data_IF_261698356793
#
_entry.id   IF_261698356793
#
_cell.length_a   1.000
_cell.length_b   1.000
_cell.length_c   1.000
_cell.angle_alpha   90.00
_cell.angle_beta   90.00
_cell.angle_gamma   90.00
#
_symmetry.space_group_name_H-M   'P 1'
#
loop_
_entity.id
_entity.type
_entity.pdbx_description
1 polymer ?
#
# COMPACT_ATOMS: atom_id res chain seq x y z
N UNK A 1 -8.23 -29.92 53.89
CA UNK A 1 -8.99 -30.80 52.58
C UNK A 1 -8.77 -30.48 51.10
N UNK A 2 -7.68 -31.60 50.58
CA UNK A 2 -7.08 -31.16 49.78
C UNK A 2 -8.06 -31.85 48.43
N UNK A 3 -8.40 -30.88 47.32
CA UNK A 3 -8.78 -31.36 45.75
C UNK A 3 -7.92 -31.19 45.55
N UNK A 4 -7.94 -32.55 44.33
CA UNK A 4 -6.74 -32.66 43.41
C UNK A 4 -7.20 -32.02 42.26
N UNK A 5 -6.18 -31.13 41.30
CA UNK A 5 -6.30 -30.87 39.81
C UNK A 5 -5.99 -31.97 38.75
N UNK A 6 -6.75 -32.37 38.05
CA UNK A 6 -6.62 -33.15 37.16
C UNK A 6 -5.94 -32.78 35.89
N UNK A 7 -4.27 -33.89 35.34
CA UNK A 7 -3.74 -33.35 34.34
C UNK A 7 -4.83 -34.15 32.87
N UNK A 8 -5.46 -32.53 32.29
CA UNK A 8 -5.95 -33.53 31.06
C UNK A 8 -4.59 -33.66 30.13
N UNK A 9 -4.60 -34.80 29.58
CA UNK A 9 -3.64 -34.87 28.10
C UNK A 9 -3.97 -33.98 26.91
N UNK A 10 -2.63 -33.72 26.44
CA UNK A 10 -2.78 -32.56 25.41
C UNK A 10 -2.74 -34.33 24.20
N UNK A 11 -4.46 -34.76 23.78
CA UNK A 11 -4.34 -35.38 22.63
C UNK A 11 -3.95 -34.86 21.24
N UNK A 12 -2.89 -35.65 20.72
CA UNK A 12 -1.99 -34.97 19.42
C UNK A 12 -3.00 -34.82 18.20
N UNK A 13 -3.01 -33.64 17.90
CA UNK A 13 -3.77 -33.66 16.82
C UNK A 13 -2.88 -34.61 15.56
N UNK A 14 -3.67 -35.53 15.44
CA UNK A 14 -3.39 -36.66 14.11
C UNK A 14 -3.18 -35.57 12.86
N UNK A 15 -2.13 -35.22 11.80
CA UNK A 15 -1.84 -34.28 10.72
C UNK A 15 -2.76 -35.43 9.82
N UNK A 16 -4.04 -34.42 9.46
CA UNK A 16 -4.91 -35.20 8.40
C UNK A 16 -4.47 -35.40 6.99
N UNK A 17 -4.61 -36.54 5.80
CA UNK A 17 -3.88 -36.45 4.92
C UNK A 17 -3.60 -35.69 4.11
N UNK A 18 -2.16 -36.00 3.79
CA UNK A 18 -1.37 -35.37 2.98
C UNK A 18 -2.13 -34.95 1.43
N UNK A 19 -2.71 -33.86 1.03
CA UNK A 19 -3.28 -33.64 0.17
C UNK A 19 -2.49 -33.13 -0.94
N UNK A 20 -2.16 -33.60 -2.24
CA UNK A 20 -0.97 -33.09 -3.10
C UNK A 20 -1.40 -31.66 -3.72
N UNK A 21 0.08 -31.24 -3.87
CA UNK A 21 -0.09 -29.62 -4.99
C UNK A 21 -0.80 -30.15 -6.32
N UNK A 22 -1.92 -29.63 -6.63
CA UNK A 22 -2.44 -30.09 -7.79
C UNK A 22 -2.21 -28.61 -8.72
N UNK A 23 -1.60 -28.71 -10.04
CA UNK A 23 -1.38 -27.94 -10.97
C UNK A 23 -2.39 -27.80 -12.04
N UNK A 24 -2.91 -27.04 -12.19
CA UNK A 24 -4.12 -26.66 -13.27
C UNK A 24 -3.41 -27.30 -14.88
N UNK A 25 -4.25 -27.59 -15.40
CA UNK A 25 -4.00 -28.52 -16.65
C UNK A 25 -3.21 -27.54 -17.54
N UNK A 26 -2.09 -27.29 -18.21
CA UNK A 26 -1.96 -26.66 -19.13
C UNK A 26 -2.75 -26.38 -20.41
N UNK A 27 -2.82 -25.33 -20.74
CA UNK A 27 -3.77 -24.65 -21.53
C UNK A 27 -2.99 -25.02 -23.49
N UNK A 28 -3.04 -25.88 -23.81
CA UNK A 28 -2.12 -26.78 -25.05
C UNK A 28 -1.85 -25.77 -26.30
N UNK A 29 -1.21 -25.12 -25.99
CA UNK A 29 0.00 -24.31 -27.52
C UNK A 29 0.63 -25.57 -27.39
N UNK A 30 0.41 -26.11 -28.68
CA UNK A 30 0.78 -27.14 -29.74
C UNK A 30 1.43 -26.80 -30.45
N UNK A 31 3.00 -26.63 -30.50
CA UNK A 31 4.41 -26.59 -31.30
C UNK A 31 5.29 -27.73 -31.52
N UNK A 32 5.34 -28.50 -32.05
CA UNK A 32 5.91 -29.89 -31.90
C UNK A 32 7.40 -29.45 -32.52
N UNK A 33 8.61 -29.94 -31.80
CA UNK A 33 9.44 -29.92 -32.48
C UNK A 33 11.07 -31.11 -31.68
N UNK A 34 11.29 -32.08 -32.20
CA UNK A 34 12.17 -33.10 -31.92
C UNK A 34 11.60 -34.30 -30.95
N UNK A 35 12.15 -35.44 -31.53
CA UNK A 35 12.22 -36.34 -30.46
C UNK A 35 13.51 -36.54 -30.32
N UNK A 36 14.05 -36.66 -28.35
CA UNK A 36 15.56 -37.64 -28.21
C UNK A 36 15.10 -37.99 -27.01
N UNK A 37 15.68 -39.11 -27.06
CA UNK A 37 15.49 -40.73 -26.19
C UNK A 37 16.39 -40.46 -24.91
N UNK A 38 16.15 -40.35 -23.57
CA UNK A 38 16.68 -40.35 -22.56
C UNK A 38 15.95 -40.93 -21.40
N UNK A 39 16.24 -42.54 -21.60
CA UNK A 39 15.62 -42.94 -20.39
C UNK A 39 16.33 -42.70 -18.75
N UNK A 40 15.69 -41.74 -18.41
CA UNK A 40 15.90 -41.34 -17.04
C UNK A 40 14.82 -40.95 -15.98
N UNK A 41 14.63 -42.06 -14.75
CA UNK A 41 12.92 -41.60 -14.48
C UNK A 41 12.65 -40.52 -13.89
N UNK A 42 11.90 -40.09 -14.80
CA UNK A 42 11.22 -38.68 -14.12
C UNK A 42 11.18 -38.59 -12.92
N UNK A 43 12.22 -37.93 -12.07
CA UNK A 43 11.66 -36.94 -10.49
C UNK A 43 10.81 -36.05 -10.52
N UNK A 44 9.45 -36.28 -10.22
CA UNK A 44 8.21 -35.40 -10.67
C UNK A 44 8.65 -34.54 -9.43
N UNK A 45 9.17 -33.27 -8.84
CA UNK A 45 9.36 -32.28 -7.73
C UNK A 45 8.10 -32.40 -6.90
N UNK A 46 7.07 -32.18 -8.10
CA UNK A 46 5.88 -32.44 -7.51
C UNK A 46 5.15 -33.26 -6.45
N UNK A 47 5.89 -34.31 -6.69
CA UNK A 47 5.40 -35.71 -5.78
C UNK A 47 5.90 -35.54 -4.13
N UNK A 48 6.75 -34.22 -3.51
CA UNK A 48 7.57 -34.19 -3.08
C UNK A 48 6.99 -33.20 -1.37
N UNK A 49 5.97 -32.49 -2.23
CA UNK A 49 5.67 -31.23 -1.50
C UNK A 49 4.15 -31.85 -1.15
N UNK A 50 3.39 -31.79 -0.22
CA UNK A 50 1.74 -31.69 0.27
C UNK A 50 1.73 -30.03 0.43
N UNK A 51 0.37 -29.46 0.04
CA UNK A 51 -0.40 -28.74 0.80
C UNK A 51 -0.24 -28.27 1.40
N UNK A 52 -0.03 -28.60 2.92
CA UNK A 52 -0.02 -28.85 4.43
C UNK A 52 1.52 -28.08 4.45
N UNK A 53 2.75 -28.58 3.72
CA UNK A 53 4.01 -28.39 3.97
C UNK A 53 4.21 -26.94 3.03
N UNK A 54 3.94 -26.78 2.07
CA UNK A 54 4.26 -26.07 1.50
C UNK A 54 4.20 -24.44 1.31
N UNK A 55 2.67 -24.25 2.44
CA UNK A 55 2.41 -22.63 2.87
C UNK A 55 3.45 -22.70 4.03
N UNK A 56 3.62 -22.94 4.76
CA UNK A 56 4.36 -22.66 6.18
C UNK A 56 5.91 -22.11 5.44
N UNK A 57 6.72 -23.43 4.23
CA UNK A 57 7.84 -23.05 4.10
C UNK A 57 7.51 -21.86 3.03
N UNK A 58 6.76 -21.24 2.66
CA UNK A 58 6.67 -20.10 2.07
C UNK A 58 6.49 -19.07 2.40
N UNK A 59 5.76 -18.90 3.57
CA UNK A 59 6.14 -18.14 4.74
C UNK A 59 7.35 -18.09 5.17
N UNK A 60 8.35 -18.58 5.79
CA UNK A 60 9.72 -18.99 6.12
C UNK A 60 10.76 -18.18 5.00
N UNK A 61 10.37 -18.48 3.92
CA UNK A 61 11.03 -18.26 2.86
C UNK A 61 10.66 -16.14 2.44
N UNK A 62 9.30 -15.69 2.58
CA UNK A 62 8.80 -14.85 2.88
C UNK A 62 9.71 -13.99 4.30
N UNK A 63 9.60 -14.44 5.47
CA UNK A 63 10.15 -13.77 5.72
C UNK A 63 11.58 -13.44 6.07
N UNK A 64 12.42 -13.92 5.40
CA UNK A 64 13.92 -14.22 4.92
C UNK A 64 13.97 -13.08 4.12
N UNK A 65 13.43 -12.67 2.87
CA UNK A 65 12.79 -11.51 2.18
C UNK A 65 11.96 -10.48 2.81
N UNK A 66 12.01 -10.54 3.79
CA UNK A 66 11.80 -9.21 4.74
C UNK A 66 9.97 -8.99 4.69
N UNK A 67 9.09 -9.98 4.48
CA UNK A 67 7.95 -9.54 3.92
C UNK A 67 6.90 -10.27 5.82
N UNK A 68 6.02 -9.45 6.40
CA UNK A 68 5.94 -9.67 7.61
C UNK A 68 5.10 -10.77 7.95
N UNK A 69 4.21 -11.31 6.39
CA UNK A 69 3.19 -12.42 6.63
C UNK A 69 2.78 -12.31 5.01
N UNK A 70 2.46 -13.74 4.76
CA UNK A 70 1.66 -14.56 3.80
C UNK A 70 0.40 -15.20 4.09
N UNK A 71 -0.30 -15.03 3.16
CA UNK A 71 -1.86 -15.77 3.62
C UNK A 71 -2.11 -16.24 2.33
N UNK A 72 -3.36 -17.12 2.02
CA UNK A 72 -3.65 -17.66 0.68
C UNK A 72 -4.90 -17.21 0.54
N UNK A 73 -5.49 -16.38 -0.89
CA UNK A 73 -6.73 -16.19 -0.86
C UNK A 73 -7.42 -16.92 -2.48
N UNK A 74 -8.56 -17.41 -2.61
CA UNK A 74 -8.93 -17.89 -3.77
C UNK A 74 -9.34 -16.69 -4.52
N UNK A 75 -9.96 -17.35 -5.81
CA UNK A 75 -10.24 -16.16 -6.96
C UNK A 75 -11.41 -15.95 -7.05
N UNK A 76 -12.50 -16.41 -6.26
CA UNK A 76 -14.08 -15.27 -6.60
C UNK A 76 -13.70 -14.27 -5.83
N UNK A 77 -14.06 -12.75 -6.30
CA UNK A 77 -14.33 -11.95 -5.26
C UNK A 77 -15.68 -11.27 -5.69
N UNK A 78 -16.55 -12.31 -6.30
CA UNK A 78 -17.27 -11.59 -6.87
C UNK A 78 -18.20 -10.92 -5.61
N UNK A 79 -17.93 -10.98 -4.72
CA UNK A 79 -19.22 -10.23 -3.73
C UNK A 79 -18.43 -8.59 -3.58
N UNK A 80 -17.38 -8.07 -3.95
CA UNK A 80 -16.86 -7.05 -4.32
C UNK A 80 -17.19 -6.36 -5.61
N UNK A 81 -17.48 -6.68 -6.75
CA UNK A 81 -18.35 -6.38 -7.71
C UNK A 81 -18.98 -5.19 -7.78
N UNK A 82 -20.59 -5.29 -7.10
CA UNK A 82 -21.33 -4.45 -7.09
C UNK A 82 -20.75 -3.79 -6.12
N UNK A 83 -19.87 -3.07 -5.39
CA UNK A 83 -19.25 -2.13 -4.92
C UNK A 83 -18.46 -1.55 -5.69
N UNK A 84 -17.32 -2.27 -6.17
CA UNK A 84 -16.71 -1.78 -6.83
C UNK A 84 -17.17 -1.01 -8.29
N UNK A 85 -18.10 -1.43 -8.98
CA UNK A 85 -19.40 -1.08 -9.96
C UNK A 85 -20.00 0.29 -9.62
N UNK A 86 -20.29 0.34 -8.33
CA UNK A 86 -21.14 1.68 -7.75
C UNK A 86 -19.59 2.69 -7.73
N UNK A 87 -18.86 2.07 -7.04
CA UNK A 87 -17.68 3.39 -6.64
C UNK A 87 -17.35 3.81 -8.42
N UNK A 88 -16.90 3.31 -9.04
CA UNK A 88 -17.03 3.55 -10.49
C UNK A 88 -18.46 4.68 -10.79
N UNK A 89 -19.26 3.98 -11.08
CA UNK A 89 -20.36 4.54 -11.78
C UNK A 89 -20.75 5.77 -10.37
N UNK A 90 -20.35 6.15 -9.73
CA UNK A 90 -20.28 7.62 -9.07
C UNK A 90 -18.98 8.44 -9.47
N UNK A 91 -18.08 7.93 -10.14
CA UNK A 91 -16.89 8.62 -10.35
C UNK A 91 -16.01 9.39 -9.18
N UNK A 92 -16.49 8.79 -8.23
CA UNK A 92 -15.05 8.58 -7.02
C UNK A 92 -13.78 8.32 -6.98
N UNK A 93 -13.42 7.44 -8.57
CA UNK A 93 -11.87 7.25 -8.53
C UNK A 93 -11.39 8.42 -9.02
N UNK A 94 -12.32 9.47 -9.54
CA UNK A 94 -11.51 10.67 -10.07
C UNK A 94 -10.87 10.50 -11.28
N UNK A 95 -9.60 11.35 -11.89
CA UNK A 95 -8.62 11.52 -12.80
C UNK A 95 -7.84 9.44 -12.76
N UNK A 96 -8.26 8.93 -11.98
CA UNK A 96 -7.48 7.68 -11.91
C UNK A 96 -8.30 6.73 -12.87
N UNK A 97 -8.67 6.99 -13.92
CA UNK A 97 -9.24 6.62 -15.09
C UNK A 97 -8.65 4.52 -15.37
N UNK A 98 -7.36 4.59 -14.68
CA UNK A 98 -6.99 3.04 -14.86
C UNK A 98 -7.76 2.11 -14.15
N UNK A 99 -8.96 3.01 -12.76
CA UNK A 99 -9.17 2.06 -11.87
C UNK A 99 -10.56 1.26 -12.91
N UNK A 100 -11.22 2.51 -13.88
CA UNK A 100 -12.30 2.03 -14.86
C UNK A 100 -11.70 0.59 -16.05
N UNK A 101 -10.59 1.20 -16.48
CA UNK A 101 -10.03 0.35 -17.85
C UNK A 101 -9.68 -1.22 -18.14
N UNK A 102 -10.16 -1.61 -17.14
CA UNK A 102 -9.79 -3.11 -16.98
C UNK A 102 -11.15 -3.48 -16.93
N UNK A 103 -11.92 -2.84 -16.24
CA UNK A 103 -14.00 -3.20 -15.65
C UNK A 103 -13.53 -4.01 -14.81
N UNK A 104 -14.69 -5.67 -14.44
CA UNK A 104 -14.55 -6.37 -14.09
C UNK A 104 -13.39 -7.17 -13.73
N UNK A 105 -12.58 -7.44 -14.47
CA UNK A 105 -11.23 -7.93 -14.37
C UNK A 105 -10.30 -7.71 -13.29
N UNK A 106 -10.43 -6.59 -12.34
CA UNK A 106 -9.64 -5.83 -11.36
C UNK A 106 -10.78 -6.93 -10.29
N UNK A 107 -11.66 -7.36 -10.04
CA UNK A 107 -12.32 -8.04 -9.25
C UNK A 107 -12.38 -10.04 -9.69
N UNK A 108 -11.64 -10.30 -10.96
CA UNK A 108 -11.73 -11.71 -11.53
C UNK A 108 -9.98 -11.93 -11.77
N UNK A 109 -9.54 -12.86 -10.67
CA UNK A 109 -7.90 -13.25 -10.61
C UNK A 109 -7.70 -13.78 -11.95
N UNK A 110 -8.71 -14.92 -12.21
CA UNK A 110 -9.11 -16.08 -13.31
C UNK A 110 -8.81 -15.44 -14.69
N UNK A 111 -9.79 -14.22 -14.83
CA UNK A 111 -9.78 -13.58 -16.14
C UNK A 111 -8.59 -12.24 -16.15
N UNK A 112 -8.13 -12.31 -15.14
CA UNK A 112 -6.53 -11.45 -15.41
C UNK A 112 -5.64 -11.97 -15.66
N UNK A 113 -5.01 -13.16 -15.03
CA UNK A 113 -4.17 -14.23 -15.38
C UNK A 113 -4.86 -15.40 -15.54
N UNK A 114 -4.97 -15.73 -16.83
CA UNK A 114 -5.51 -17.02 -17.03
C UNK A 114 -4.87 -18.35 -16.36
N UNK A 115 -5.48 -19.20 -15.86
CA UNK A 115 -4.90 -20.58 -15.51
C UNK A 115 -4.42 -19.68 -13.74
N UNK A 116 -4.98 -18.74 -13.32
CA UNK A 116 -4.91 -18.64 -11.90
C UNK A 116 -5.73 -19.37 -10.81
N UNK A 117 -5.46 -20.11 -9.94
CA UNK A 117 -6.40 -20.71 -9.01
C UNK A 117 -6.27 -20.56 -7.69
N UNK A 118 -5.43 -19.49 -7.47
CA UNK A 118 -4.99 -19.31 -6.11
C UNK A 118 -4.06 -17.99 -6.03
N UNK A 119 -4.27 -17.35 -4.87
CA UNK A 119 -3.77 -16.08 -4.64
C UNK A 119 -2.71 -15.78 -3.07
N UNK A 120 -1.29 -15.88 -3.50
CA UNK A 120 -0.52 -15.86 -2.16
C UNK A 120 -0.60 -14.19 -2.12
N UNK A 121 -0.99 -14.03 -0.97
CA UNK A 121 -0.99 -12.34 -0.87
C UNK A 121 0.22 -12.02 0.34
N UNK A 122 1.31 -11.09 0.17
CA UNK A 122 2.27 -10.83 1.10
C UNK A 122 1.95 -8.91 1.89
N UNK A 123 2.05 -9.07 3.44
CA UNK A 123 2.45 -7.91 3.68
C UNK A 123 4.10 -7.76 4.36
N UNK A 124 4.35 -6.23 4.05
CA UNK A 124 5.75 -6.08 4.43
C UNK A 124 5.22 -4.20 5.16
N UNK A 125 5.68 -4.25 5.98
CA UNK A 125 5.89 -2.86 6.88
C UNK A 125 6.73 -2.04 6.48
N UNK A 126 6.49 -0.81 6.47
CA UNK A 126 7.29 0.48 6.22
C UNK A 126 7.47 1.01 7.26
N UNK A 127 7.18 1.24 8.31
CA UNK A 127 7.28 2.24 9.20
C UNK A 127 9.10 2.51 9.38
N UNK A 128 9.61 3.60 8.98
CA UNK A 128 10.96 3.75 9.27
C UNK A 128 11.57 2.87 10.70
N UNK A 129 12.75 2.59 10.78
CA UNK A 129 13.37 1.96 11.93
C UNK A 129 13.87 3.12 13.22
N UNK A 130 14.07 4.54 12.86
CA UNK A 130 14.29 5.35 13.38
C UNK A 130 12.99 5.56 14.45
N UNK A 131 11.69 4.97 13.67
CA UNK A 131 10.54 5.50 14.61
C UNK A 131 10.21 4.46 16.04
N UNK A 132 10.69 3.82 16.00
CA UNK A 132 11.02 2.49 16.92
C UNK A 132 11.78 3.48 18.44
N UNK A 133 12.81 4.32 17.86
CA UNK A 133 13.71 4.92 19.39
C UNK A 133 12.77 6.22 19.53
N UNK A 134 11.54 6.40 18.92
CA UNK A 134 10.81 8.04 19.27
C UNK A 134 10.33 7.89 20.36
N UNK A 135 10.53 8.54 21.86
CA UNK A 135 10.51 8.20 22.87
C UNK A 135 8.73 9.10 23.14
N UNK A 136 8.12 8.97 24.33
CA UNK A 136 6.85 9.87 25.09
C UNK A 136 5.88 9.99 23.97
N UNK A 137 4.74 9.05 24.00
CA UNK A 137 3.66 9.21 23.02
C UNK A 137 3.94 8.25 21.52
N UNK A 138 5.05 7.41 21.37
CA UNK A 138 5.04 6.99 19.98
C UNK A 138 5.48 7.72 18.65
N UNK A 139 5.50 7.27 17.74
CA UNK A 139 5.86 7.65 16.12
C UNK A 139 4.42 8.32 15.60
N UNK A 140 3.16 8.15 16.28
CA UNK A 140 2.25 8.64 15.95
C UNK A 140 2.01 10.53 16.43
N UNK A 141 2.89 10.38 17.88
CA UNK A 141 2.60 12.04 18.42
C UNK A 141 3.58 12.66 17.41
N UNK A 142 4.79 12.00 17.40
CA UNK A 142 5.62 12.94 16.45
C UNK A 142 5.38 13.64 15.22
N UNK A 143 4.58 12.75 14.59
CA UNK A 143 3.65 12.62 13.06
C UNK A 143 2.55 13.38 13.09
N UNK A 144 1.49 13.68 14.53
CA UNK A 144 1.04 14.61 14.53
C UNK A 144 1.96 16.35 15.00
N UNK A 145 2.76 16.28 15.71
CA UNK A 145 3.54 17.31 16.14
C UNK A 145 4.00 17.80 14.85
N UNK A 146 4.22 17.28 13.85
CA UNK A 146 4.72 17.92 12.63
C UNK A 146 3.57 18.32 11.84
N UNK A 147 2.39 18.05 11.79
CA UNK A 147 1.55 18.16 10.88
C UNK A 147 0.71 20.41 12.02
N UNK A 148 1.11 20.33 13.08
CA UNK A 148 1.09 21.32 13.90
C UNK A 148 2.08 22.11 13.38
N UNK A 149 2.81 21.98 12.59
CA UNK A 149 4.07 22.96 12.54
C UNK A 149 4.26 23.40 10.79
N UNK A 150 3.16 24.88 10.63
CA UNK A 150 2.68 25.10 9.44
C UNK A 150 3.67 25.11 8.38
N UNK A 151 5.26 25.41 8.85
CA UNK A 151 6.08 25.75 7.89
C UNK A 151 6.88 24.20 7.24
N UNK A 152 6.75 23.55 7.66
CA UNK A 152 7.31 22.11 7.88
C UNK A 152 6.20 21.55 6.63
N UNK A 153 6.50 21.26 5.25
CA UNK A 153 6.12 20.10 4.50
C UNK A 153 5.79 18.65 4.46
N UNK A 154 4.67 18.09 4.62
CA UNK A 154 4.61 16.79 5.36
C UNK A 154 4.66 15.73 4.12
N UNK A 155 5.47 14.68 3.84
CA UNK A 155 5.21 13.55 3.31
C UNK A 155 4.88 12.55 3.74
N UNK A 156 4.13 11.68 3.41
CA UNK A 156 3.17 10.38 4.16
C UNK A 156 4.10 9.68 4.28
N UNK A 157 4.32 9.12 5.27
CA UNK A 157 5.56 7.88 5.96
C UNK A 157 5.74 6.69 4.80
N UNK A 158 4.94 6.04 4.21
CA UNK A 158 5.26 5.45 3.31
C UNK A 158 5.79 5.91 2.35
N UNK A 159 6.46 6.85 1.97
CA UNK A 159 6.95 7.74 0.63
C UNK A 159 8.15 8.43 1.09
N UNK A 160 8.56 8.37 1.79
CA UNK A 160 10.07 8.93 2.64
C UNK A 160 11.45 7.70 2.22
N UNK A 161 10.65 6.62 2.21
CA UNK A 161 11.67 5.46 1.76
C UNK A 161 12.06 5.65 0.42
N UNK A 162 12.75 4.28 -0.18
CA UNK A 162 13.07 3.33 -1.60
C UNK A 162 11.50 3.23 -1.93
N UNK A 163 11.46 3.55 -3.27
CA UNK A 163 9.71 3.24 -4.22
C UNK A 163 9.51 1.70 -4.09
N UNK A 164 8.75 1.67 -3.07
CA UNK A 164 8.14 0.51 -2.39
C UNK A 164 7.70 -0.47 -3.94
N UNK A 165 6.91 0.18 -4.91
CA UNK A 165 6.95 -1.02 -6.05
C UNK A 165 7.55 -1.93 -6.44
N UNK A 166 9.15 -1.32 -6.57
CA UNK A 166 10.19 -2.14 -6.87
C UNK A 166 10.94 -2.90 -5.87
N UNK A 167 10.86 -2.79 -4.97
CA UNK A 167 10.96 -3.51 -3.55
C UNK A 167 10.52 -4.56 -3.71
N UNK A 168 8.97 -4.38 -3.50
CA UNK A 168 8.11 -5.21 -3.21
C UNK A 168 8.51 -6.22 -4.34
N UNK A 169 8.23 -5.47 -5.54
CA UNK A 169 7.97 -6.91 -6.88
C UNK A 169 9.24 -7.50 -7.34
N UNK A 170 10.18 -7.11 -6.68
CA UNK A 170 11.57 -7.77 -6.59
C UNK A 170 11.44 -9.05 -6.25
N UNK A 171 11.43 -8.47 -4.54
CA UNK A 171 10.92 -9.86 -3.65
C UNK A 171 10.13 -10.63 -3.70
N UNK A 172 9.01 -10.37 -4.08
CA UNK A 172 7.95 -11.21 -4.38
C UNK A 172 8.22 -12.13 -5.94
N UNK A 173 9.13 -11.56 -6.95
CA UNK A 173 9.72 -12.59 -7.87
C UNK A 173 10.88 -13.70 -7.22
N UNK A 174 12.04 -13.03 -6.02
CA UNK A 174 12.23 -13.97 -5.49
C UNK A 174 11.73 -15.08 -4.95
N UNK A 175 10.68 -14.63 -4.29
CA UNK A 175 9.81 -15.94 -3.39
C UNK A 175 9.20 -16.59 -4.69
N UNK A 176 8.82 -16.12 -5.46
CA UNK A 176 8.02 -16.75 -6.92
C UNK A 176 9.24 -18.05 -7.35
N UNK A 177 10.22 -17.58 -7.27
CA UNK A 177 11.69 -18.27 -7.74
C UNK A 177 11.73 -19.07 -6.59
N UNK A 178 12.48 -19.53 -5.64
CA UNK A 178 12.13 -19.97 -4.34
C UNK A 178 11.27 -20.93 -4.54
N UNK A 179 9.93 -20.56 -4.71
CA UNK A 179 8.97 -21.78 -4.69
C UNK A 179 8.93 -22.72 -5.92
N UNK A 180 9.51 -22.38 -6.79
CA UNK A 180 9.70 -23.37 -8.56
C UNK A 180 10.83 -23.79 -8.28
N UNK A 181 11.85 -23.33 -7.37
CA UNK A 181 13.13 -24.51 -7.02
C UNK A 181 12.60 -25.72 -6.51
N UNK A 182 11.67 -24.85 -5.39
CA UNK A 182 11.02 -26.59 -4.44
C UNK A 182 9.85 -27.43 -5.31
N UNK A 183 9.00 -26.88 -6.38
CA UNK A 183 7.80 -27.58 -6.66
C UNK A 183 8.03 -27.91 -8.01
N UNK A 184 9.09 -27.33 -8.83
CA UNK A 184 9.17 -27.64 -10.12
C UNK A 184 8.38 -25.85 -10.53
N UNK A 185 8.89 -25.84 -12.41
CA UNK A 185 8.50 -24.53 -12.80
C UNK A 185 6.76 -24.32 -12.47
N UNK A 186 6.10 -23.09 -12.28
CA UNK A 186 4.71 -23.75 -12.01
C UNK A 186 4.11 -22.02 -13.09
N UNK A 187 3.05 -21.71 -13.50
CA UNK A 187 2.90 -20.53 -13.70
C UNK A 187 2.35 -19.84 -12.84
N UNK A 188 2.96 -18.12 -12.91
CA UNK A 188 2.80 -17.39 -11.98
C UNK A 188 2.61 -15.79 -12.15
N UNK A 189 2.12 -14.92 -11.73
CA UNK A 189 2.68 -13.48 -11.89
C UNK A 189 2.70 -12.65 -10.88
N UNK A 190 3.49 -11.62 -10.63
CA UNK A 190 3.81 -11.21 -9.16
C UNK A 190 3.05 -9.54 -9.78
N UNK A 191 2.33 -9.08 -8.83
CA UNK A 191 1.58 -7.34 -8.10
C UNK A 191 1.95 -6.62 -7.15
N UNK A 192 2.04 -5.89 -7.19
CA UNK A 192 1.85 -4.23 -5.90
C UNK A 192 1.65 -3.37 -6.57
N UNK A 193 0.30 -2.84 -5.66
CA UNK A 193 -0.58 -1.57 -6.52
C UNK A 193 -0.70 -1.38 -7.87
N UNK A 194 0.08 -0.98 -8.45
CA UNK A 194 0.18 -0.05 -9.84
C UNK A 194 -0.60 -1.18 -10.91
N UNK A 195 -1.70 -2.61 -10.40
CA UNK A 195 -1.95 -3.59 -11.65
C UNK A 195 -3.32 -3.56 -11.20
N UNK A 196 -4.13 -4.30 -11.72
CA UNK A 196 -5.77 -3.86 -11.35
C UNK A 196 -6.45 -4.68 -10.93
N UNK A 197 -6.07 -4.89 -9.25
CA UNK A 197 -6.17 -5.81 -8.44
C UNK A 197 -6.80 -5.10 -7.19
N UNK A 198 -7.98 -6.12 -6.61
CA UNK A 198 -7.95 -5.81 -5.63
C UNK A 198 -7.38 -6.37 -4.32
N UNK A 199 -6.43 -5.46 -4.08
CA UNK A 199 -5.25 -5.93 -3.21
C UNK A 199 -5.80 -6.39 -1.65
N UNK A 200 -6.39 -5.05 -1.05
CA UNK A 200 -7.11 -4.93 0.00
C UNK A 200 -8.53 -6.33 0.35
N UNK A 201 -9.15 -6.58 -0.87
CA UNK A 201 -9.82 -7.61 -0.54
C UNK A 201 -9.07 -8.64 -0.46
N UNK A 202 -7.90 -8.95 -0.83
CA UNK A 202 -7.91 -10.31 -1.21
C UNK A 202 -6.66 -10.55 -0.04
N UNK A 203 -6.35 -9.43 0.58
CA UNK A 203 -6.00 -9.42 1.98
C UNK A 203 -6.63 -9.74 3.40
N UNK A 204 -7.61 -9.12 3.05
CA UNK A 204 -8.70 -9.50 4.17
C UNK A 204 -9.18 -10.73 4.28
N UNK A 205 -9.04 -11.82 2.45
CA UNK A 205 -9.57 -12.85 2.53
C UNK A 205 -8.51 -13.90 3.16
N UNK A 206 -7.29 -13.55 2.98
CA UNK A 206 -6.11 -14.03 3.11
C UNK A 206 -5.47 -14.28 4.77
N UNK A 207 -6.49 -13.53 5.37
CA UNK A 207 -5.88 -13.58 6.97
C UNK A 207 -4.97 -12.51 7.24
N UNK A 208 -4.55 -11.67 6.18
CA UNK A 208 -3.52 -10.59 6.83
C UNK A 208 -4.13 -9.45 7.30
N UNK A 209 -5.88 -9.16 7.45
CA UNK A 209 -6.51 -7.91 8.49
C UNK A 209 -7.65 -8.45 7.81
N UNK A 210 -8.48 -7.11 8.16
CA UNK A 210 -9.68 -6.51 7.94
C UNK A 210 -9.74 -5.52 6.90
N UNK A 211 -10.44 -5.00 6.27
CA UNK A 211 -10.74 -3.88 5.38
C UNK A 211 -11.27 -3.11 6.51
N UNK A 212 -10.64 -1.92 7.07
CA UNK A 212 -10.94 -0.69 7.82
C UNK A 212 -12.08 0.17 7.28
N UNK A 213 -12.70 1.10 7.95
CA UNK A 213 -13.80 2.01 7.80
C UNK A 213 -13.16 3.10 7.41
N UNK A 214 -11.38 3.30 7.03
CA UNK A 214 -11.02 4.08 6.44
C UNK A 214 -10.30 3.59 4.79
N UNK A 215 -10.68 2.28 4.45
CA UNK A 215 -10.60 1.55 3.07
C UNK A 215 -9.69 0.85 3.30
N UNK A 216 -8.16 0.99 3.94
CA UNK A 216 -7.37 0.08 3.89
C UNK A 216 -7.27 -0.70 5.08
N UNK A 217 -6.61 -1.68 4.92
CA UNK A 217 -6.60 -3.33 5.62
C UNK A 217 -5.59 -2.96 6.87
N UNK A 218 -6.18 -3.24 8.38
CA UNK A 218 -6.05 -3.37 9.69
C UNK A 218 -5.91 -4.82 10.03
N UNK A 219 -4.29 -4.52 10.63
CA UNK A 219 -3.75 -6.08 11.15
C UNK A 219 -3.76 -5.83 12.61
N UNK A 220 -4.65 -6.92 13.84
CA UNK A 220 -4.30 -6.83 15.04
C UNK A 220 -2.91 -6.24 15.48
N UNK A 221 -1.92 -7.08 14.70
CA UNK A 221 -0.69 -6.73 15.32
C UNK A 221 0.12 -5.90 14.86
N UNK A 222 -0.13 -5.62 13.35
CA UNK A 222 0.33 -4.69 12.77
C UNK A 222 0.18 -3.28 12.34
N UNK A 223 -1.36 -3.11 12.59
CA UNK A 223 -1.76 -1.56 12.54
C UNK A 223 -2.04 -1.81 11.01
N UNK A 224 -1.99 -0.66 10.28
CA UNK A 224 -2.15 -0.48 8.91
C UNK A 224 -0.99 0.13 8.09
N UNK A 225 0.39 0.28 9.26
CA UNK A 225 1.55 0.91 8.10
C UNK A 225 1.94 -0.30 7.53
N UNK A 226 1.78 -0.73 6.31
CA UNK A 226 2.56 -1.70 5.24
C UNK A 226 1.89 -1.78 3.98
N UNK A 227 2.84 -2.13 3.27
CA UNK A 227 1.99 -2.54 1.64
C UNK A 227 1.89 -3.96 1.39
N UNK A 228 1.40 -4.00 0.66
CA UNK A 228 0.46 -5.01 -0.15
C UNK A 228 1.01 -5.91 -1.42
N UNK A 229 1.44 -6.96 -1.76
CA UNK A 229 1.70 -7.29 -2.78
C UNK A 229 1.06 -8.81 -3.12
N UNK A 230 0.81 -9.33 -4.52
CA UNK A 230 0.51 -10.53 -4.56
C UNK A 230 1.17 -11.36 -5.65
N UNK A 231 1.02 -13.02 -5.28
CA UNK A 231 1.55 -13.76 -6.42
C UNK A 231 0.39 -14.63 -6.74
N UNK A 232 -0.13 -13.89 -8.21
CA UNK A 232 -1.46 -15.15 -8.87
C UNK A 232 -0.50 -16.45 -9.39
N UNK A 233 -1.50 -17.74 -8.71
CA UNK A 233 -0.50 -19.19 -9.26
C UNK A 233 -2.04 -19.90 -9.58
N UNK A 234 -1.15 -20.69 -10.87
CA UNK A 234 -1.55 -21.69 -11.04
C UNK A 234 -1.62 -23.25 -9.95
N UNK A 235 -1.11 -23.01 -8.63
CA UNK A 235 -1.18 -24.32 -7.94
C UNK A 235 -2.02 -23.98 -6.84
N UNK A 236 -3.01 -24.86 -7.31
CA UNK A 236 -4.68 -24.90 -5.53
C UNK A 236 -3.78 -25.33 -4.40
N UNK A 237 -3.71 -23.94 -3.63
CA UNK A 237 -3.31 -23.74 -2.25
C UNK A 237 -4.36 -23.89 -1.52
N UNK A 238 -4.21 -24.09 0.16
CA UNK A 238 -5.40 -23.77 1.08
C UNK A 238 -5.75 -22.44 1.35
N UNK A 239 -6.73 -22.25 1.10
CA UNK A 239 -6.79 -20.85 2.08
C UNK A 239 -6.99 -20.56 2.90
N UNK A 240 -6.03 -19.45 3.80
CA UNK A 240 -6.04 -19.07 4.48
C UNK A 240 -7.73 -18.20 5.29
N UNK A 241 -7.68 -18.70 6.91
CA UNK A 241 -8.92 -18.08 7.42
C UNK A 241 -8.48 -16.43 7.91
N UNK A 242 -10.21 -16.08 7.16
CA UNK A 242 -10.05 -14.70 6.88
C UNK A 242 -10.21 -14.22 9.00
N UNK A 243 -9.70 -12.87 9.10
CA UNK A 243 -9.67 -12.10 10.03
C UNK A 243 -11.14 -11.17 10.34
N UNK A 244 -11.44 -11.66 11.67
CA UNK A 244 -12.98 -10.59 11.70
C UNK A 244 -12.70 -9.73 12.06
N UNK A 245 -13.34 -8.32 11.96
CA UNK A 245 -13.55 -6.79 11.81
C UNK A 245 -13.49 -6.56 13.33
N UNK A 246 -12.33 -5.61 13.39
CA UNK A 246 -12.49 -5.06 14.75
C UNK A 246 -12.32 -3.47 14.97
N UNK A 247 -13.45 -2.63 13.96
CA UNK A 247 -13.44 -1.28 13.96
C UNK A 247 -14.43 -1.17 15.21
N UNK A 248 -15.49 -1.92 15.22
CA UNK A 248 -16.97 -1.77 16.35
C UNK A 248 -17.80 -0.28 15.77
N UNK A 249 -17.92 0.06 16.87
CA UNK A 249 -18.59 1.39 16.88
C UNK A 249 -17.37 2.63 16.68
N UNK A 250 -16.10 2.31 16.36
CA UNK A 250 -15.40 3.54 16.05
C UNK A 250 -15.26 4.67 14.98
N UNK A 251 -15.70 5.62 14.86
CA UNK A 251 -15.29 6.53 13.92
C UNK A 251 -14.11 6.94 14.09
N UNK A 252 -12.97 7.35 14.41
CA UNK A 252 -12.14 8.05 14.68
C UNK A 252 -11.75 8.29 13.44
N UNK A 253 -11.30 7.58 11.91
CA UNK A 253 -10.87 7.90 11.00
C UNK A 253 -11.50 8.75 10.16
N UNK A 254 -12.97 8.93 10.22
CA UNK A 254 -14.04 9.40 9.26
C UNK A 254 -13.87 10.99 10.29
N UNK A 255 -13.62 11.13 11.20
CA UNK A 255 -14.44 12.20 11.91
C UNK A 255 -12.53 13.30 12.03
N UNK A 256 -11.50 12.78 11.94
CA UNK A 256 -10.02 13.21 11.37
C UNK A 256 -9.99 13.67 10.29
N UNK A 257 -10.66 12.94 9.46
CA UNK A 257 -10.26 13.54 7.88
C UNK A 257 -10.56 15.08 6.94
N UNK A 258 -9.72 15.57 7.13
CA UNK A 258 -9.90 17.23 7.02
C UNK A 258 -10.90 17.47 5.54
N UNK A 259 -10.56 16.94 4.97
CA UNK A 259 -11.83 16.94 3.91
C UNK A 259 -12.80 16.12 3.28
N UNK A 260 -13.23 15.42 4.77
CA UNK A 260 -14.09 14.63 4.59
C UNK A 260 -14.41 13.24 3.00
N UNK A 261 -13.47 12.93 3.16
CA UNK A 261 -13.09 11.80 2.06
C UNK A 261 -13.62 10.50 1.87
N UNK A 262 -13.69 10.33 3.17
CA UNK A 262 -14.29 9.26 4.18
C UNK A 262 -16.07 9.28 4.23
N UNK A 263 -16.80 8.88 3.00
CA UNK A 263 -17.83 9.33 3.31
C UNK A 263 -18.69 8.62 3.90
N UNK A 264 -18.40 7.49 3.91
CA UNK A 264 -19.34 5.97 5.15
C UNK A 264 -18.10 5.18 5.28
N UNK A 265 -18.44 4.41 6.37
CA UNK A 265 -17.83 3.22 6.44
C UNK A 265 -17.13 2.21 5.38
N UNK A 266 -16.21 1.73 4.95
CA UNK A 266 -15.56 1.44 3.80
C UNK A 266 -15.58 1.92 2.32
N UNK A 267 -16.49 3.13 2.32
CA UNK A 267 -16.61 4.61 1.41
C UNK A 267 -16.04 5.18 1.32
N UNK A 268 -14.82 5.18 0.54
CA UNK A 268 -14.29 7.07 0.21
C UNK A 268 -14.72 7.31 -1.43
N UNK A 269 -14.79 8.45 -1.54
CA UNK A 269 -14.51 9.46 -2.80
C UNK A 269 -12.91 9.62 -2.75
N UNK A 270 -12.65 9.38 -3.63
CA UNK A 270 -11.15 9.75 -4.32
C UNK A 270 -10.36 11.01 -4.60
N UNK A 271 -11.97 11.38 -4.76
CA UNK A 271 -11.64 13.34 -5.61
C UNK A 271 -11.47 14.62 -4.34
N UNK A 272 -11.78 14.03 -3.42
CA UNK A 272 -11.80 14.71 -2.14
C UNK A 272 -10.70 14.53 -0.87
N UNK A 273 -9.85 12.79 -1.11
CA UNK A 273 -8.68 12.52 -0.64
C UNK A 273 -7.61 13.37 -0.86
N UNK A 274 -6.80 13.51 0.43
CA UNK A 274 -5.43 14.60 0.10
C UNK A 274 -4.61 14.01 -0.48
N UNK A 275 -4.52 12.59 -0.26
CA UNK A 275 -3.50 11.45 -1.01
C UNK A 275 -3.83 11.43 -2.50
N UNK A 276 -5.19 11.29 -2.72
CA UNK A 276 -5.80 11.72 -4.29
C UNK A 276 -4.98 13.28 -4.83
N UNK A 277 -5.54 13.69 -3.87
CA UNK A 277 -5.28 15.48 -4.57
C UNK A 277 -3.75 15.97 -4.76
N UNK A 278 -2.50 15.06 -4.11
CA UNK A 278 -1.23 15.34 -4.30
C UNK A 278 -1.05 14.46 -5.02
N UNK A 279 -1.41 13.36 -5.53
CA UNK A 279 -0.44 12.37 -6.20
C UNK A 279 -0.80 11.93 -7.36
N UNK A 280 -2.47 11.72 -7.51
CA UNK A 280 -3.08 11.55 -8.61
C UNK A 280 -3.37 12.69 -9.50
N UNK A 281 -4.46 13.52 -9.04
CA UNK A 281 -5.07 14.42 -9.70
C UNK A 281 -4.01 15.33 -10.06
N UNK A 282 -3.84 15.80 -11.60
CA UNK A 282 -3.15 16.44 -12.56
C UNK A 282 -3.68 17.87 -12.07
N UNK A 283 -4.39 18.43 -12.59
CA UNK A 283 -5.08 19.91 -12.72
C UNK A 283 -5.08 20.49 -11.21
N UNK A 284 -5.78 21.56 -11.54
CA UNK A 284 -5.59 22.77 -10.24
C UNK A 284 -6.73 22.47 -9.12
N UNK A 285 -5.67 22.05 -8.03
CA UNK A 285 -6.55 21.58 -6.51
C UNK A 285 -7.90 22.37 -6.63
N UNK A 286 -8.86 21.83 -6.62
CA UNK A 286 -10.05 22.53 -6.21
C UNK A 286 -10.33 23.95 -4.92
N UNK A 287 -10.38 25.51 -5.29
CA UNK A 287 -10.20 26.39 -4.02
C UNK A 287 -10.37 26.04 -2.59
N UNK A 288 -12.25 25.34 -2.81
CA UNK A 288 -12.37 24.93 -1.44
C UNK A 288 -11.71 23.78 -0.81
N UNK A 289 -11.02 23.04 -1.14
CA UNK A 289 -10.36 22.29 -0.77
C UNK A 289 -8.57 22.46 0.20
N UNK A 290 -7.95 23.32 -0.85
CA UNK A 290 -6.87 23.80 -0.82
C UNK A 290 -6.52 24.57 1.14
N UNK A 291 -7.31 25.23 1.63
CA UNK A 291 -7.31 25.38 3.25
C UNK A 291 -6.86 23.90 3.79
N UNK A 292 -7.65 22.70 3.48
CA UNK A 292 -7.72 21.73 4.06
C UNK A 292 -6.47 20.72 3.99
N UNK A 293 -5.98 20.66 3.19
CA UNK A 293 -4.48 20.18 2.74
C UNK A 293 -3.71 20.55 4.17
N UNK A 294 -3.91 22.03 4.81
CA UNK A 294 -2.64 22.44 5.59
C UNK A 294 -1.72 22.65 5.17
N UNK A 295 -0.32 21.44 5.66
CA UNK A 295 1.07 21.79 5.04
C UNK A 295 1.61 20.12 4.40
N UNK A 296 0.27 19.46 3.99
CA UNK A 296 0.62 18.00 3.60
C UNK A 296 0.69 18.23 2.12
N UNK A 297 2.05 17.80 1.47
CA UNK A 297 2.46 17.56 0.24
C UNK A 297 2.94 17.22 -0.66
N UNK A 298 2.38 15.94 0.24
CA UNK A 298 2.41 14.69 -0.53
C UNK A 298 1.59 13.30 0.28
N UNK A 299 0.61 12.81 -0.53
CA UNK A 299 0.25 12.11 0.50
C UNK A 299 -1.05 12.36 1.92
N UNK A 300 -1.40 11.35 2.51
CA UNK A 300 -1.88 12.09 3.82
C UNK A 300 -2.11 10.42 4.60
N UNK A 301 -1.61 10.72 5.94
CA UNK A 301 -1.51 9.77 6.97
C UNK A 301 -2.58 9.60 8.10
N UNK A 302 -3.54 10.82 8.22
CA UNK A 302 -4.24 11.00 8.70
C UNK A 302 -4.96 10.24 9.42
N UNK A 303 -5.74 9.41 8.86
CA UNK A 303 -6.78 8.55 9.18
C UNK A 303 -6.41 7.49 9.56
N UNK A 304 -4.58 7.03 9.47
CA UNK A 304 -4.00 6.23 9.63
C UNK A 304 -3.24 6.94 11.21
N UNK A 305 -2.83 7.67 11.32
CA UNK A 305 -2.48 8.66 12.92
C UNK A 305 -3.31 8.45 13.78
N UNK A 306 -4.55 8.18 13.76
CA UNK A 306 -5.78 8.72 14.68
C UNK A 306 -5.95 7.06 15.11
N UNK A 307 -5.78 6.05 14.07
CA UNK A 307 -6.42 4.84 14.45
C UNK A 307 -5.95 4.39 15.55
N UNK A 308 -6.33 3.68 16.54
CA UNK A 308 -6.12 2.76 17.49
C UNK A 308 -5.26 1.63 17.55
N UNK A 309 -5.71 1.21 16.26
CA UNK A 309 -4.91 0.07 15.55
C UNK A 309 -3.67 0.22 15.50
N UNK A 310 -3.19 1.20 15.05
CA UNK A 310 -2.19 1.69 14.78
C UNK A 310 -1.02 2.07 15.71
N UNK A 311 -1.16 2.08 16.96
CA UNK A 311 0.14 1.52 18.18
C UNK A 311 0.63 0.34 18.28
N UNK A 312 0.00 -0.31 17.43
CA UNK A 312 0.15 -1.88 16.95
C UNK A 312 1.31 -1.97 15.88
N UNK A 313 1.46 -0.63 15.06
CA UNK A 313 2.05 -0.62 14.11
C UNK A 313 3.47 -1.19 13.96
N UNK A 314 4.37 -2.05 13.37
CA UNK A 314 5.73 -2.45 13.14
C UNK A 314 6.44 -1.72 12.45
N UNK A 315 7.94 -1.00 12.90
CA UNK A 315 8.88 -1.20 11.85
C UNK A 315 9.41 -1.68 11.12
N UNK A 316 9.78 -1.40 9.83
CA UNK A 316 10.45 -2.10 8.71
C UNK A 316 11.58 -2.82 9.00
N UNK A 317 11.99 -4.20 8.97
CA UNK A 317 12.89 -4.71 8.72
C UNK A 317 13.70 -4.33 7.76
N UNK A 318 13.48 -3.93 7.45
CA UNK A 318 14.34 -3.25 5.68
C UNK A 318 14.74 -1.71 5.46
N UNK A 319 16.13 -1.93 5.36
CA UNK A 319 16.87 -0.20 5.35
C UNK A 319 15.92 0.67 3.96
N UNK A 320 15.31 -0.25 3.31
CA UNK A 320 14.81 0.28 2.02
C UNK A 320 14.03 1.34 2.42
N UNK A 321 13.20 1.47 3.69
CA UNK A 321 11.97 2.25 3.74
C UNK A 321 12.27 3.29 4.99
N UNK A 322 13.81 3.06 5.45
CA UNK A 322 14.11 4.24 6.28
C UNK A 322 14.27 5.90 5.53
N UNK A 323 14.14 6.62 6.26
CA UNK A 323 13.77 7.86 5.83
C UNK A 323 15.07 8.20 5.04
N UNK A 324 14.80 8.88 3.56
CA UNK A 324 16.11 9.16 2.25
C UNK A 324 16.01 10.77 2.40
N UNK A 325 16.75 11.22 2.80
CA UNK A 325 17.21 12.95 1.97
C UNK A 325 16.09 13.66 2.78
N UNK A 326 16.30 13.66 3.88
CA UNK A 326 15.37 14.49 4.94
C UNK A 326 14.03 14.98 4.63
N UNK A 327 13.24 14.22 4.15
CA UNK A 327 11.91 14.30 3.56
C UNK A 327 10.71 14.28 4.61
N UNK A 328 11.28 14.23 5.95
CA UNK A 328 10.20 14.50 7.05
C UNK A 328 10.87 15.88 7.35
N UNK A 329 9.56 16.77 7.37
CA UNK A 329 9.76 17.87 8.26
C UNK A 329 10.73 19.22 8.02
N UNK A 330 11.34 18.78 6.31
CA UNK A 330 11.48 20.26 5.93
C UNK A 330 10.96 21.42 5.22
N UNK A 331 11.20 22.42 5.83
CA UNK A 331 11.13 23.97 5.58
C UNK A 331 10.38 24.01 4.16
N UNK A 332 9.11 24.56 4.08
CA UNK A 332 8.35 24.68 2.87
C UNK A 332 9.20 25.44 1.98
N UNK A 333 9.47 26.29 2.67
CA UNK A 333 10.64 28.12 1.72
C UNK A 333 11.66 27.05 0.81
N UNK A 334 12.42 25.84 1.30
CA UNK A 334 13.39 25.52 0.81
C UNK A 334 12.87 24.31 0.02
N UNK A 335 11.95 23.57 0.24
CA UNK A 335 11.35 22.64 -0.66
C UNK A 335 10.85 22.97 -2.18
N UNK A 336 10.48 24.35 -1.87
CA UNK A 336 9.56 25.41 -3.04
C UNK A 336 10.73 25.93 -4.50
N UNK A 337 11.76 26.12 -3.23
CA UNK A 337 13.22 26.54 -3.70
C UNK A 337 13.65 25.91 -4.78
N UNK A 338 13.43 24.47 -5.24
CA UNK A 338 13.68 23.08 -6.01
C UNK A 338 14.21 23.59 -6.98
N UNK A 339 14.50 23.76 -7.93
CA UNK A 339 14.75 23.08 -9.37
C UNK A 339 14.01 22.45 -9.84
N UNK A 340 14.09 22.17 -11.47
CA UNK A 340 13.88 20.47 -11.31
C UNK A 340 14.58 19.49 -11.97
N UNK A 341 15.60 20.10 -11.16
CA UNK A 341 17.07 19.10 -11.58
C UNK A 341 17.37 18.97 -10.12
N UNK A 342 17.47 19.47 -8.78
CA UNK A 342 17.57 18.91 -7.73
C UNK A 342 16.13 17.88 -7.36
N UNK A 343 14.57 18.45 -7.44
CA UNK A 343 13.62 17.75 -7.78
C UNK A 343 13.96 16.28 -8.01
N UNK A 344 14.60 16.22 -9.19
CA UNK A 344 14.93 14.99 -9.85
C UNK A 344 16.09 13.97 -9.06
N UNK A 345 16.89 14.76 -8.65
CA UNK A 345 18.06 14.12 -7.59
C UNK A 345 17.25 13.82 -6.24
N UNK A 346 16.78 14.84 -5.88
CA UNK A 346 16.53 14.70 -4.46
C UNK A 346 15.16 13.35 -4.08
N UNK A 347 14.40 13.28 -5.17
CA UNK A 347 13.26 12.34 -5.11
C UNK A 347 13.62 10.78 -6.28
N UNK A 348 15.07 11.02 -6.52
CA UNK A 348 15.74 9.72 -6.97
C UNK A 348 15.29 8.46 -6.64
N UNK A 349 14.78 7.54 -7.33
CA UNK A 349 14.40 6.21 -6.33
C UNK A 349 13.64 5.89 -5.04
N UNK A 350 12.48 7.45 -5.27
CA UNK A 350 11.40 7.18 -4.65
C UNK A 350 9.99 7.24 -5.03
N UNK A 351 9.19 7.65 -4.47
CA UNK A 351 7.84 6.98 -5.55
C UNK A 351 7.69 8.40 -5.72
N UNK A 352 7.70 10.05 -4.97
CA UNK A 352 7.39 10.99 -5.08
C UNK A 352 8.07 11.31 -6.41
N UNK A 353 8.83 11.25 -6.77
CA UNK A 353 9.06 11.64 -8.51
C UNK A 353 8.51 11.38 -9.27
N UNK A 354 7.59 10.50 -9.56
CA UNK A 354 6.07 10.19 -10.18
C UNK A 354 5.11 11.52 -11.03
N UNK A 355 5.25 12.18 -9.64
CA UNK A 355 4.05 13.38 -9.72
C UNK A 355 4.82 14.07 -11.07
N UNK A 356 6.35 14.51 -11.01
CA UNK A 356 6.93 15.60 -11.28
C UNK A 356 6.82 16.97 -10.86
N UNK A 357 7.95 17.60 -11.31
CA UNK A 357 8.53 18.78 -10.27
C UNK A 357 7.20 20.00 -10.48
N UNK A 358 6.19 20.37 -11.45
CA UNK A 358 4.96 20.87 -11.18
C UNK A 358 3.79 20.40 -10.90
N UNK A 359 3.76 19.21 -10.69
CA UNK A 359 2.93 18.94 -9.60
C UNK A 359 3.72 19.36 -8.05
N UNK A 360 4.65 18.82 -7.53
CA UNK A 360 5.10 18.98 -6.59
C UNK A 360 5.13 20.67 -6.40
N UNK A 361 5.68 21.73 -7.05
CA UNK A 361 5.59 22.83 -6.93
C UNK A 361 4.38 23.47 -6.78
N UNK A 362 3.31 22.64 -7.08
CA UNK A 362 1.41 22.91 -6.95
C UNK A 362 1.51 22.63 -5.84
N UNK A 363 1.91 21.80 -5.26
CA UNK A 363 1.27 20.97 -3.85
C UNK A 363 1.76 21.79 -2.42
N UNK A 364 3.24 21.87 -2.96
CA UNK A 364 4.13 23.11 -2.19
C UNK A 364 3.39 24.32 -1.71
N UNK A 365 3.22 25.18 -3.03
CA UNK A 365 2.38 26.40 -3.05
C UNK A 365 1.31 26.40 -2.46
N UNK A 366 0.08 25.05 -1.98
CA UNK A 366 -1.05 25.43 -1.43
C UNK A 366 -0.31 25.27 0.14
N UNK A 367 0.51 24.55 0.46
CA UNK A 367 1.14 24.35 2.02
C UNK A 367 1.67 25.93 2.01
N UNK A 368 2.38 26.08 1.25
CA UNK A 368 3.04 27.79 1.59
C UNK A 368 1.84 28.82 1.79
N UNK A 369 0.86 28.86 0.88
CA UNK A 369 -0.42 29.70 1.60
C UNK A 369 -1.17 29.38 2.40
N UNK A 370 -1.26 27.97 3.18
CA UNK A 370 -1.87 27.54 4.48
C UNK A 370 -0.64 28.02 5.80
N UNK A 371 0.67 28.20 5.35
CA UNK A 371 1.10 28.49 6.39
C UNK A 371 1.75 29.68 5.87
N UNK A 372 0.99 30.66 5.23
CA UNK A 372 1.48 32.34 5.30
C UNK A 372 0.10 32.76 5.92
N UNK A 373 -1.21 32.25 5.83
CA UNK A 373 -2.45 32.43 6.70
C UNK A 373 -2.59 32.13 8.28
N UNK A 374 -1.42 31.24 8.58
CA UNK A 374 -1.16 30.49 9.80
C UNK A 374 -0.16 31.71 10.62
N UNK A 375 0.90 31.99 10.06
CA UNK A 375 1.94 32.77 10.51
C UNK A 375 2.52 34.12 9.49
N UNK A 376 1.82 34.65 8.70
CA UNK A 376 1.58 36.25 8.59
C UNK A 376 3.46 36.09 8.06
N UNK A 377 4.53 34.95 7.96
CA UNK A 377 5.82 34.89 7.66
C UNK A 377 6.44 35.99 6.31
N UNK A 378 6.60 36.71 6.41
CA UNK A 378 7.57 37.67 5.06
C UNK A 378 8.44 36.35 3.99
N UNK A 379 9.17 35.68 4.95
CA UNK A 379 9.66 34.34 4.04
C UNK A 379 9.02 33.81 3.34
N UNK A 380 8.64 33.20 4.17
CA UNK A 380 7.07 32.18 3.07
C UNK A 380 6.65 33.23 1.83
N UNK A 381 5.67 34.33 2.32
CA UNK A 381 5.50 35.51 1.10
C UNK A 381 6.53 35.58 0.00
N UNK A 382 8.09 35.81 0.37
CA UNK A 382 8.71 35.97 -0.24
C UNK A 382 9.25 34.71 -1.23
N UNK A 383 8.97 34.03 -0.57
CA UNK A 383 8.95 32.51 -1.46
C UNK A 383 8.27 32.46 -2.57
N UNK A 384 6.75 32.24 -2.03
CA UNK A 384 5.78 32.57 -3.18
C UNK A 384 5.83 34.09 -4.07
N UNK A 385 6.52 34.71 -4.11
CA UNK A 385 6.76 35.99 -4.78
C UNK A 385 7.43 35.55 -5.98
N UNK A 386 8.59 34.74 -5.68
CA UNK A 386 9.53 34.12 -6.34
C UNK A 386 9.25 33.50 -7.59
N UNK A 387 7.91 32.69 -8.05
CA UNK A 387 7.13 32.13 -8.42
C UNK A 387 6.34 32.47 -8.90
N UNK A 388 5.81 33.60 -9.10
CA UNK A 388 4.55 34.44 -9.18
C UNK A 388 4.67 34.84 -10.99
N UNK A 389 5.63 34.75 -11.36
CA UNK A 389 5.78 34.66 -12.66
C UNK A 389 6.65 32.82 -13.82
N UNK A 390 5.97 32.03 -12.70
CA UNK A 390 6.43 30.56 -13.08
C UNK A 390 6.01 30.43 -14.31
N UNK A 391 7.21 29.67 -15.37
CA UNK A 391 6.48 29.24 -16.70
C UNK A 391 4.99 28.55 -16.86
N UNK A 392 5.02 27.30 -15.70
CA UNK A 392 3.86 26.32 -15.19
C UNK A 392 2.32 27.75 -14.93
N UNK A 393 1.19 27.64 -15.89
CA UNK A 393 0.26 27.76 -15.69
C UNK A 393 -0.16 27.39 -14.44
N UNK A 394 -0.21 26.45 -14.15
CA UNK A 394 -0.77 25.62 -12.91
C UNK A 394 -0.10 26.02 -11.72
N UNK A 395 1.25 26.26 -11.89
CA UNK A 395 2.13 26.57 -10.67
C UNK A 395 1.56 27.97 -10.21
N UNK A 396 1.66 28.91 -11.22
CA UNK A 396 0.98 31.05 -11.26
C UNK A 396 -0.08 30.54 -10.38
N UNK A 397 -1.04 29.89 -10.67
CA UNK A 397 -2.97 29.62 -10.03
C UNK A 397 -2.72 29.48 -8.63
N UNK A 398 -1.91 28.71 -8.31
CA UNK A 398 -1.90 28.25 -7.16
C UNK A 398 -0.86 29.09 -6.13
N UNK A 399 -0.19 29.49 -6.78
CA UNK A 399 0.65 30.99 -6.20
C UNK A 399 -0.11 32.38 -6.03
N UNK A 400 -1.00 32.57 -6.69
CA UNK A 400 -1.54 33.69 -7.03
C UNK A 400 -2.54 33.51 -5.89
N UNK A 401 -3.43 32.15 -5.82
CA UNK A 401 -4.40 32.10 -4.45
C UNK A 401 -3.79 31.87 -3.15
N UNK A 402 -2.22 31.31 -3.05
CA UNK A 402 -1.67 31.57 -1.59
C UNK A 402 -1.01 33.33 -1.59
N UNK A 403 -0.87 34.07 -2.34
CA UNK A 403 -0.56 35.07 -1.86
C UNK A 403 -2.11 36.35 -1.41
N UNK A 404 -3.37 35.57 -2.57
CA UNK A 404 -4.76 36.55 -2.08
C UNK A 404 -5.23 35.98 -0.81
N UNK A 405 -4.69 36.64 -0.05
CA UNK A 405 -5.12 36.47 1.23
C UNK A 405 -4.86 38.25 1.72
N UNK A 406 -6.27 38.59 2.30
CA UNK A 406 -6.43 40.04 3.07
C UNK A 406 -7.19 39.29 4.49
#
# INVERSE_FOLDING_TARGET
REEGIGQQGLRGQRAGPCRRVVFAAPVQHARAVGRGLWGGGFYNPADMWCNSQLVPQVREWARELGFSQIGVAGVDLSASEPGLMQWLAQGFHGDMHYMAAHGLKRARPAELVPGTVSVITARMDYLPRDMSMQAHGGWQAVEFARLARPQEGIVSVYARGRDYHKVLRARLQKLSDRIAEAVGPFGHRVFTDSAPVLEAELAARSGQGWRGKHTLVLNREAGSMYFLGEIYVDMALAPSEPVTAHCGSCSACIDVCPTQAIIAPHRLDARRCISYLTIEHAGPIPIELRPLLANRIYGCDDCQLICPWNKFAQVSRLPDFDERKGLAGQQLVHLFAWDEATFLRMTEGGPIRRIGHERWLRNVAVALGNALRATGDGAVRAALQSRAQDPSELVREHVAWALDFE
#
